data_IF_555206217140
#
_entry.id   IF_555206217140
#
_cell.length_a   1.000
_cell.length_b   1.000
_cell.length_c   1.000
_cell.angle_alpha   90.00
_cell.angle_beta   90.00
_cell.angle_gamma   90.00
#
_symmetry.space_group_name_H-M   'P 1'
#
loop_
_entity.id
_entity.type
_entity.pdbx_description
1 polymer ?
#
# COMPACT_ATOMS: atom_id res chain seq x y z
N UNK A 1 -1.30 41.86 -46.66
CA UNK A 1 -1.12 40.61 -46.48
C UNK A 1 -0.90 40.00 -45.25
N UNK A 2 -1.58 38.90 -44.76
CA UNK A 2 -1.78 38.15 -43.39
C UNK A 2 -0.63 37.34 -43.19
N UNK A 3 0.31 37.40 -43.20
CA UNK A 3 1.32 35.82 -42.78
C UNK A 3 0.89 35.18 -41.16
N UNK A 4 -0.03 34.13 -41.89
CA UNK A 4 -0.01 32.78 -41.10
C UNK A 4 0.88 32.53 -40.36
N UNK A 5 1.39 32.95 -39.09
CA UNK A 5 2.72 32.09 -38.31
C UNK A 5 1.72 30.86 -37.77
N UNK A 6 2.81 29.52 -38.59
CA UNK A 6 2.41 28.36 -38.20
C UNK A 6 3.07 28.19 -36.85
N UNK A 7 2.47 27.93 -35.27
CA UNK A 7 3.14 27.89 -34.55
C UNK A 7 3.02 26.18 -34.14
N UNK A 8 4.44 25.39 -34.04
CA UNK A 8 4.30 24.06 -34.34
C UNK A 8 4.38 23.75 -32.78
N UNK A 9 3.12 23.40 -32.62
CA UNK A 9 2.74 22.74 -31.19
C UNK A 9 3.36 21.61 -30.91
N UNK A 10 4.25 21.49 -30.24
CA UNK A 10 5.67 20.48 -29.68
C UNK A 10 4.71 20.01 -28.05
N UNK A 11 4.38 18.58 -28.84
CA UNK A 11 4.28 18.02 -27.49
C UNK A 11 4.82 17.53 -26.53
N UNK A 12 5.24 18.24 -25.65
CA UNK A 12 6.06 17.67 -24.66
C UNK A 12 5.24 16.39 -23.93
N UNK A 13 6.07 15.19 -24.52
CA UNK A 13 6.24 14.29 -23.84
C UNK A 13 6.76 14.22 -22.47
N UNK A 14 6.13 14.22 -21.50
CA UNK A 14 6.95 14.22 -20.13
C UNK A 14 6.85 12.39 -20.21
N UNK A 15 8.26 12.15 -19.56
CA UNK A 15 8.14 10.97 -19.31
C UNK A 15 7.62 9.98 -18.21
N UNK A 16 6.42 9.13 -18.84
CA UNK A 16 5.89 8.62 -17.15
C UNK A 16 6.96 7.58 -16.74
N UNK A 17 7.24 7.91 -15.30
CA UNK A 17 7.92 7.30 -14.82
C UNK A 17 7.03 6.04 -13.98
N UNK A 18 6.80 4.82 -14.45
CA UNK A 18 6.18 4.03 -13.87
C UNK A 18 6.46 4.05 -12.00
N UNK A 19 5.95 4.09 -11.42
CA UNK A 19 5.79 4.42 -9.92
C UNK A 19 5.78 2.80 -9.25
N UNK A 20 7.03 2.44 -8.80
CA UNK A 20 7.01 0.82 -8.80
C UNK A 20 6.67 0.72 -7.22
N UNK A 21 5.80 -0.47 -6.49
CA UNK A 21 5.59 -0.83 -5.59
C UNK A 21 6.83 -0.78 -4.62
N UNK A 22 7.14 0.01 -3.71
CA UNK A 22 8.80 -0.11 -2.60
C UNK A 22 8.60 -1.37 -2.06
N UNK A 23 10.27 -2.01 -1.83
CA UNK A 23 10.44 -3.33 -1.55
C UNK A 23 10.81 -3.03 0.32
N UNK A 24 9.58 -3.75 0.56
CA UNK A 24 9.73 -3.32 2.28
C UNK A 24 10.49 -4.94 2.58
N UNK A 25 11.16 -4.95 3.62
CA UNK A 25 11.60 -5.93 4.30
C UNK A 25 10.35 -7.00 5.04
N UNK A 26 9.84 -7.53 4.68
CA UNK A 26 8.95 -8.34 5.21
C UNK A 26 8.90 -9.32 6.33
N UNK A 27 10.68 -10.02 6.18
CA UNK A 27 11.34 -10.96 6.81
C UNK A 27 11.60 -10.19 8.43
N UNK A 28 12.44 -9.01 8.20
CA UNK A 28 12.41 -7.74 9.61
C UNK A 28 11.12 -8.22 10.24
N UNK A 29 10.20 -7.64 9.06
CA UNK A 29 8.84 -6.99 9.99
C UNK A 29 8.18 -8.11 10.77
N UNK A 30 8.08 -9.38 10.24
CA UNK A 30 7.30 -11.04 10.81
C UNK A 30 8.32 -11.66 11.49
N UNK A 31 9.60 -11.36 11.58
CA UNK A 31 10.11 -11.59 12.89
C UNK A 31 10.42 -12.07 14.08
N UNK A 32 9.46 -10.71 15.09
CA UNK A 32 8.96 -10.47 16.19
C UNK A 32 7.37 -10.79 15.90
N UNK A 33 6.84 -10.86 14.70
CA UNK A 33 5.37 -11.88 15.01
C UNK A 33 5.00 -12.42 15.85
N UNK A 34 4.01 -12.62 16.58
CA UNK A 34 3.39 -13.48 17.67
C UNK A 34 1.93 -13.58 17.70
N UNK A 35 1.49 -14.71 17.83
CA UNK A 35 0.18 -15.06 17.77
C UNK A 35 -1.07 -14.18 18.62
N UNK A 36 -1.64 -13.17 17.82
CA UNK A 36 -2.65 -12.13 18.03
C UNK A 36 -4.08 -13.23 18.17
N UNK A 37 -4.33 -14.56 17.70
CA UNK A 37 -5.02 -15.06 18.48
C UNK A 37 -4.67 -16.82 18.45
N UNK A 38 -5.62 -17.16 19.65
CA UNK A 38 -5.33 -18.65 19.83
C UNK A 38 -5.05 -19.44 18.70
N UNK A 39 -5.94 -19.74 17.81
CA UNK A 39 -6.06 -20.49 16.31
C UNK A 39 -4.95 -19.79 15.32
N UNK A 40 -4.12 -19.19 15.93
CA UNK A 40 -2.64 -19.02 15.00
C UNK A 40 -1.45 -19.41 15.52
N UNK A 41 -1.83 -20.66 15.24
CA UNK A 41 -0.53 -21.90 15.57
C UNK A 41 0.80 -21.44 14.92
N UNK A 42 1.10 -20.71 14.28
CA UNK A 42 2.35 -20.14 12.95
C UNK A 42 1.82 -18.70 12.65
N UNK A 43 2.54 -17.85 13.85
CA UNK A 43 2.05 -16.10 13.85
C UNK A 43 3.21 -15.98 12.45
N UNK A 44 4.43 -15.88 12.59
CA UNK A 44 5.21 -16.04 11.83
C UNK A 44 5.20 -15.96 10.08
N UNK A 45 4.35 -17.20 9.82
CA UNK A 45 4.06 -17.19 9.19
C UNK A 45 2.83 -16.98 8.26
N UNK A 46 1.83 -17.05 8.95
CA UNK A 46 0.27 -15.87 9.15
C UNK A 46 0.66 -14.11 8.17
N UNK A 47 1.69 -13.82 9.61
CA UNK A 47 2.04 -12.74 8.79
C UNK A 47 3.25 -12.43 7.58
N UNK A 48 4.03 -13.53 7.18
CA UNK A 48 4.56 -13.94 6.17
C UNK A 48 3.82 -13.22 4.72
N UNK A 49 2.53 -14.38 4.98
CA UNK A 49 1.73 -14.80 3.99
C UNK A 49 0.60 -13.36 3.91
N UNK A 50 0.03 -12.56 4.98
CA UNK A 50 -0.31 -11.46 5.21
C UNK A 50 -0.10 -9.56 3.96
N UNK A 51 1.51 -9.96 4.82
CA UNK A 51 2.30 -9.18 3.86
C UNK A 51 2.02 -9.45 2.36
N UNK A 52 2.72 -10.47 1.98
CA UNK A 52 2.64 -11.00 0.76
C UNK A 52 0.95 -10.72 0.09
N UNK A 53 -0.14 -10.93 0.61
CA UNK A 53 -0.65 -10.78 -0.12
C UNK A 53 -1.25 -9.15 -0.10
N UNK A 54 -1.01 -8.68 0.73
CA UNK A 54 -1.09 -6.87 0.65
C UNK A 54 -0.33 -6.23 -0.24
N UNK A 55 1.16 -7.19 -0.50
CA UNK A 55 1.64 -6.36 -1.70
C UNK A 55 1.10 -6.58 -2.55
N UNK A 56 0.26 -7.84 -2.99
CA UNK A 56 0.22 -8.09 -3.91
C UNK A 56 -1.52 -7.23 -4.55
N UNK A 57 -2.04 -6.89 -3.27
CA UNK A 57 -3.17 -6.16 -3.74
C UNK A 57 -2.87 -4.31 -4.25
N UNK A 58 -1.58 -4.13 -3.09
CA UNK A 58 -1.13 -2.81 -3.64
C UNK A 58 -0.82 -2.76 -5.24
N UNK A 59 -0.05 -3.72 -5.79
CA UNK A 59 0.39 -3.75 -6.83
C UNK A 59 -0.90 -3.43 -7.98
N UNK A 60 -1.78 -4.30 -7.70
CA UNK A 60 -2.97 -4.21 -8.61
C UNK A 60 -3.84 -2.65 -8.72
N UNK A 61 -3.69 -1.42 -7.58
CA UNK A 61 -3.95 -0.05 -7.49
C UNK A 61 -3.25 1.02 -7.50
N UNK A 62 -1.62 0.46 -7.40
CA UNK A 62 -0.83 1.71 -7.07
C UNK A 62 -0.69 2.61 -7.99
N UNK A 63 -0.79 2.28 -8.94
CA UNK A 63 -0.54 3.66 -10.46
C UNK A 63 -1.72 4.85 -9.92
N UNK A 64 -3.08 4.11 -9.55
CA UNK A 64 -4.42 4.78 -9.44
C UNK A 64 -4.06 5.60 -7.95
N UNK A 65 -3.26 5.56 -7.33
CA UNK A 65 -3.04 6.04 -5.90
C UNK A 65 -2.41 7.58 -6.28
N UNK A 66 -2.92 8.38 -5.78
CA UNK A 66 -2.36 9.75 -5.80
C UNK A 66 -0.63 9.64 -5.68
N UNK A 67 0.25 9.96 -5.86
CA UNK A 67 1.76 10.23 -5.35
C UNK A 67 1.87 10.48 -3.97
N UNK A 68 1.74 11.46 -3.41
CA UNK A 68 1.32 12.18 -2.34
C UNK A 68 1.24 11.40 -1.10
N UNK A 69 -0.08 10.58 -1.08
CA UNK A 69 -0.88 9.60 -0.41
C UNK A 69 0.18 8.51 -0.62
N UNK A 70 0.43 7.52 -2.18
CA UNK A 70 1.23 6.95 -1.92
C UNK A 70 2.77 6.88 -0.76
N UNK A 71 3.35 8.11 -0.68
CA UNK A 71 4.39 8.85 0.24
C UNK A 71 4.49 8.31 1.18
N UNK A 72 3.11 9.21 1.47
CA UNK A 72 3.14 9.43 3.14
C UNK A 72 2.56 8.28 3.76
N UNK A 73 2.01 7.42 2.57
CA UNK A 73 1.54 5.85 3.60
C UNK A 73 2.76 4.92 4.02
N UNK A 74 3.79 5.36 2.91
CA UNK A 74 5.16 4.27 2.94
C UNK A 74 6.08 5.18 3.97
N UNK A 75 5.94 6.53 4.36
CA UNK A 75 6.81 7.02 5.55
C UNK A 75 5.85 6.82 6.72
N UNK A 76 4.69 6.62 6.93
CA UNK A 76 4.08 6.54 7.88
C UNK A 76 4.32 5.03 8.24
N UNK A 77 4.59 4.25 7.78
CA UNK A 77 4.96 2.93 8.27
C UNK A 77 6.56 2.72 8.52
N UNK A 78 7.39 3.59 8.64
CA UNK A 78 8.54 3.87 9.16
C UNK A 78 9.02 4.06 10.28
N UNK A 79 8.34 4.95 10.95
CA UNK A 79 8.00 5.03 12.49
C UNK A 79 8.67 4.54 13.26
N UNK A 80 7.63 3.03 12.94
CA UNK A 80 8.18 2.17 14.00
C UNK A 80 9.31 1.19 13.97
N UNK A 81 10.01 1.19 12.49
CA UNK A 81 10.89 0.23 12.39
C UNK A 81 10.59 -1.12 11.68
N UNK A 82 9.37 -1.17 11.45
CA UNK A 82 9.25 -2.57 11.38
C UNK A 82 8.17 -2.20 9.77
N UNK A 83 8.39 -1.76 8.69
CA UNK A 83 7.43 -1.41 7.27
C UNK A 83 6.82 -2.47 6.67
N UNK A 84 5.05 -2.09 6.86
CA UNK A 84 4.54 -2.86 6.56
C UNK A 84 3.57 -3.23 5.43
N UNK A 85 3.12 -3.99 4.60
CA UNK A 85 2.26 -3.73 3.32
C UNK A 85 0.95 -3.73 3.59
N UNK A 86 0.64 -4.26 5.09
CA UNK A 86 -0.87 -4.18 5.30
C UNK A 86 -1.01 -2.60 6.01
N UNK A 87 0.43 -2.32 6.81
CA UNK A 87 -0.57 -0.94 7.27
C UNK A 87 -0.12 0.26 5.91
N UNK A 88 0.89 -0.16 4.99
CA UNK A 88 0.56 1.20 3.53
C UNK A 88 -1.04 0.63 3.06
N UNK A 89 -1.27 -0.27 2.70
CA UNK A 89 -2.82 -0.81 2.41
C UNK A 89 -3.82 -0.25 2.68
N UNK A 90 -3.87 -0.20 4.03
CA UNK A 90 -4.67 0.36 5.32
C UNK A 90 -4.86 1.73 5.09
N UNK A 91 -3.35 2.50 5.29
CA UNK A 91 -3.38 3.62 5.17
C UNK A 91 -3.91 4.67 3.81
N UNK A 92 -3.68 3.55 2.83
CA UNK A 92 -4.55 4.23 0.99
C UNK A 92 -6.06 3.82 1.54
N UNK A 93 -6.76 2.55 1.97
CA UNK A 93 -8.07 2.41 1.83
C UNK A 93 -8.66 3.46 3.07
N UNK A 94 -7.65 3.64 4.57
CA UNK A 94 -8.52 4.67 5.33
C UNK A 94 -8.72 6.10 4.70
N UNK A 95 -7.67 6.70 3.68
CA UNK A 95 -7.60 7.94 3.09
C UNK A 95 -7.97 7.96 2.08
N UNK A 96 -8.78 7.15 1.67
CA UNK A 96 -9.22 7.12 0.03
C UNK A 96 -11.07 6.25 0.29
N UNK A 97 -11.57 5.93 1.68
CA UNK A 97 -12.72 5.62 1.97
C UNK A 97 -13.43 4.03 1.48
N UNK A 98 -12.10 3.10 0.95
CA UNK A 98 -12.21 2.38 0.32
C UNK A 98 -12.23 0.94 1.34
N UNK A 99 -11.62 1.52 2.68
CA UNK A 99 -11.74 0.48 3.70
C UNK A 99 -13.48 -0.05 3.42
N UNK A 100 -13.00 -1.72 3.47
CA UNK A 100 -14.21 -2.70 3.30
C UNK A 100 -13.72 -2.64 5.01
N UNK A 101 -15.18 -3.01 5.67
CA UNK A 101 -14.61 -3.65 7.17
C UNK A 101 -14.33 -4.89 7.05
N UNK A 102 -12.95 -4.81 7.75
CA UNK A 102 -12.32 -6.28 7.52
C UNK A 102 -13.25 -7.61 8.23
N UNK A 103 -13.93 -8.36 8.04
CA UNK A 103 -14.51 -9.41 8.70
C UNK A 103 -13.79 -9.69 9.69
N UNK A 104 -13.93 -9.39 11.15
CA UNK A 104 -13.82 -9.24 12.24
C UNK A 104 -14.16 -10.54 12.33
N UNK A 105 -13.13 -11.56 12.40
CA UNK A 105 -13.59 -12.76 13.57
C UNK A 105 -13.69 -12.44 14.59
N UNK A 106 -13.52 -11.51 15.62
CA UNK A 106 -13.79 -10.92 16.84
C UNK A 106 -15.13 -10.94 16.65
N UNK A 107 -15.70 -12.38 17.08
CA UNK A 107 -17.22 -12.52 18.11
C UNK A 107 -17.00 -11.48 19.40
N UNK A 108 -17.33 -10.81 19.35
CA UNK A 108 -17.64 -9.84 20.35
C UNK A 108 -18.27 -10.82 21.42
N UNK A 109 -17.75 -11.07 22.56
CA UNK A 109 -17.88 -12.20 23.94
C UNK A 109 -19.37 -11.41 24.15
N UNK A 110 -20.59 -11.91 24.14
CA UNK A 110 -22.15 -11.64 24.78
C UNK A 110 -21.30 -11.37 26.09
N UNK A 111 -22.29 -9.86 25.90
CA UNK A 111 -22.65 -9.93 27.79
C UNK A 111 -23.53 -10.34 28.47
#
# INVERSE_FOLDING_TARGET
MLRLAAIPLFLLATPVVAAEVPVLDIQSTCKAAVALDPSDTAPQQTCMKEETEARADLAKQWDAVAEPLRRRCVEETSVGGYPSYVEVLTCIQTATGTDAPRKSSYRRPGR
#
